data_IF_206698738910
#
_entry.id   IF_206698738910
#
_cell.length_a   1.000
_cell.length_b   1.000
_cell.length_c   1.000
_cell.angle_alpha   90.00
_cell.angle_beta   90.00
_cell.angle_gamma   90.00
#
_symmetry.space_group_name_H-M   'P 1'
#
loop_
_entity.id
_entity.type
_entity.pdbx_description
1 polymer ?
#
# COMPACT_ATOMS: atom_id res chain seq x y z
N UNK A 1 -14.63 15.72 -43.10
CA UNK A 1 -14.74 16.57 -42.19
C UNK A 1 -16.14 16.88 -41.97
N UNK A 2 -16.74 15.98 -40.71
CA UNK A 2 -17.94 16.07 -40.42
C UNK A 2 -18.28 16.85 -39.68
N UNK A 3 -19.10 17.75 -39.24
CA UNK A 3 -19.46 19.17 -38.30
C UNK A 3 -19.75 18.66 -37.13
N UNK A 4 -19.29 19.20 -35.97
CA UNK A 4 -20.37 19.14 -34.65
C UNK A 4 -21.08 20.26 -34.65
N UNK A 5 -22.27 19.05 -34.01
CA UNK A 5 -23.64 20.30 -33.49
C UNK A 5 -24.76 19.18 -33.24
N UNK A 6 -24.67 17.69 -32.45
CA UNK A 6 -25.58 17.55 -31.41
C UNK A 6 -25.52 17.28 -30.36
N UNK A 7 -26.26 17.20 -29.23
CA UNK A 7 -26.58 16.55 -27.89
C UNK A 7 -26.03 18.42 -27.26
N UNK A 8 -26.82 19.54 -27.37
CA UNK A 8 -27.93 20.19 -26.00
C UNK A 8 -28.96 19.93 -26.20
N UNK A 9 -29.26 19.88 -24.51
CA UNK A 9 -30.83 19.54 -24.01
C UNK A 9 -31.46 18.63 -24.04
N UNK A 10 -30.86 17.63 -23.28
CA UNK A 10 -32.02 17.25 -21.95
C UNK A 10 -32.00 16.96 -20.89
N UNK A 11 -32.31 18.31 -20.11
CA UNK A 11 -32.51 18.58 -18.64
C UNK A 11 -33.45 19.00 -18.38
N UNK A 12 -34.59 18.54 -18.55
CA UNK A 12 -35.86 18.64 -17.45
C UNK A 12 -36.78 17.88 -17.07
N UNK A 13 -36.96 18.05 -15.46
CA UNK A 13 -37.89 17.82 -14.82
C UNK A 13 -38.79 16.80 -14.91
N UNK A 14 -38.07 15.46 -14.26
CA UNK A 14 -39.50 14.68 -13.25
C UNK A 14 -39.28 15.04 -11.82
N UNK A 15 -40.17 15.73 -11.12
CA UNK A 15 -40.37 15.93 -10.09
C UNK A 15 -42.07 14.92 -10.16
N UNK A 16 -41.93 13.80 -9.06
CA UNK A 16 -42.95 12.83 -8.62
C UNK A 16 -42.95 12.07 -7.64
N UNK A 17 -44.07 12.60 -6.67
CA UNK A 17 -43.83 13.32 -5.72
C UNK A 17 -43.73 11.63 -4.85
N UNK A 18 -43.35 11.20 -3.96
CA UNK A 18 -43.09 9.98 -2.67
C UNK A 18 -43.84 10.89 -1.50
N UNK A 19 -44.78 10.15 -1.03
CA UNK A 19 -45.76 10.37 0.33
C UNK A 19 -44.86 9.50 1.25
N UNK A 20 -44.69 10.44 2.49
CA UNK A 20 -43.92 10.09 3.24
C UNK A 20 -44.55 8.45 4.11
N UNK A 21 -44.06 7.46 4.62
CA UNK A 21 -44.51 6.02 5.41
C UNK A 21 -44.48 7.39 7.33
N UNK A 22 -46.57 6.54 7.43
CA UNK A 22 -46.58 6.97 8.59
C UNK A 22 -45.64 6.63 9.93
N UNK A 23 -45.66 7.34 11.18
CA UNK A 23 -45.55 7.32 12.58
C UNK A 23 -45.73 6.27 13.15
N UNK A 24 -45.10 5.69 13.77
CA UNK A 24 -44.77 4.97 15.32
C UNK A 24 -43.88 4.56 16.03
N UNK A 25 -43.80 5.22 17.45
CA UNK A 25 -42.79 4.84 18.56
C UNK A 25 -41.41 5.58 18.53
N UNK A 26 -41.32 6.38 18.81
CA UNK A 26 -40.04 7.16 19.70
C UNK A 26 -40.64 7.20 21.25
N UNK A 27 -40.22 6.46 21.57
CA UNK A 27 -40.00 6.04 23.51
C UNK A 27 -38.93 7.18 23.40
N UNK A 28 -39.61 8.51 24.66
CA UNK A 28 -38.58 9.41 25.33
C UNK A 28 -38.03 8.92 26.50
N UNK A 29 -36.88 9.31 26.44
CA UNK A 29 -35.63 8.69 27.10
C UNK A 29 -36.06 9.72 28.42
N UNK A 30 -37.05 9.40 29.74
CA UNK A 30 -36.73 10.20 30.79
C UNK A 30 -35.85 10.49 31.85
N UNK A 31 -34.80 11.68 31.48
CA UNK A 31 -33.97 11.84 32.25
C UNK A 31 -34.13 11.87 33.72
N UNK A 32 -33.59 10.94 34.84
CA UNK A 32 -33.58 10.71 36.18
C UNK A 32 -32.62 11.44 36.50
N UNK A 33 -32.52 12.25 37.46
CA UNK A 33 -31.31 12.62 38.31
C UNK A 33 -31.28 11.50 39.51
N UNK A 34 -30.42 11.14 39.58
CA UNK A 34 -29.71 10.40 40.83
C UNK A 34 -28.23 10.71 41.49
N UNK A 35 -28.58 11.28 42.79
CA UNK A 35 -27.67 11.79 43.71
C UNK A 35 -26.37 10.50 43.68
N UNK A 36 -25.50 11.12 43.69
CA UNK A 36 -24.23 10.29 44.45
C UNK A 36 -23.98 8.93 44.77
N UNK A 37 -23.23 8.33 44.73
CA UNK A 37 -22.51 7.03 44.90
C UNK A 37 -20.88 7.01 44.69
N UNK A 38 -20.20 6.69 45.90
CA UNK A 38 -18.70 7.13 46.70
C UNK A 38 -18.08 5.79 45.81
N UNK A 39 -17.05 6.29 45.25
CA UNK A 39 -15.83 5.70 44.45
C UNK A 39 -15.17 4.31 45.30
N UNK A 40 -15.05 3.29 44.20
CA UNK A 40 -14.18 1.93 44.86
C UNK A 40 -12.84 2.12 44.04
N UNK A 41 -12.19 2.45 44.32
CA UNK A 41 -10.78 2.16 43.99
C UNK A 41 -10.37 0.75 44.13
N UNK A 42 -10.42 0.69 42.55
CA UNK A 42 -9.60 -0.96 42.15
C UNK A 42 -8.95 -0.57 41.15
N UNK A 43 -7.84 -0.88 41.65
CA UNK A 43 -6.82 -1.16 40.47
C UNK A 43 -6.78 -2.27 39.53
N UNK A 44 -7.58 -2.04 38.73
CA UNK A 44 -6.90 -3.08 37.64
C UNK A 44 -5.85 -3.13 36.75
N UNK A 45 -5.26 -4.04 37.24
CA UNK A 45 -3.71 -4.13 36.55
C UNK A 45 -4.02 -4.77 35.15
N UNK A 46 -3.89 -4.26 34.24
CA UNK A 46 -3.95 -4.55 32.60
C UNK A 46 -3.36 -5.77 32.69
N UNK A 47 -4.49 -7.32 32.53
CA UNK A 47 -4.12 -8.64 32.20
C UNK A 47 -3.70 -8.78 30.72
N UNK A 48 -3.78 -8.34 29.99
CA UNK A 48 -3.68 -7.86 28.34
C UNK A 48 -2.05 -8.61 28.31
N UNK A 49 -1.14 -9.57 29.13
CA UNK A 49 -0.14 -10.57 28.64
C UNK A 49 -0.80 -12.16 28.09
N UNK A 50 -1.31 -11.77 27.08
CA UNK A 50 -1.76 -12.56 25.98
C UNK A 50 -0.44 -13.48 25.63
N UNK A 51 0.11 -14.74 26.30
CA UNK A 51 0.93 -15.21 25.71
C UNK A 51 0.57 -15.58 24.06
N UNK A 52 1.77 -14.75 23.45
CA UNK A 52 2.47 -14.96 22.42
C UNK A 52 2.97 -15.69 22.14
N UNK A 53 2.46 -17.31 21.36
CA UNK A 53 3.53 -18.62 21.08
C UNK A 53 5.19 -17.50 20.92
N UNK A 54 5.70 -18.37 20.97
CA UNK A 54 7.64 -18.53 21.12
C UNK A 54 7.46 -17.74 19.42
N UNK A 55 7.96 -16.67 18.97
CA UNK A 55 8.33 -16.82 17.37
C UNK A 55 8.73 -17.44 16.74
N UNK A 56 8.54 -18.25 16.08
CA UNK A 56 8.88 -19.39 15.10
C UNK A 56 9.55 -18.78 14.35
N UNK A 57 11.25 -18.96 13.63
CA UNK A 57 11.66 -17.73 12.79
C UNK A 57 11.38 -17.80 11.49
N UNK A 58 9.75 -17.69 11.20
CA UNK A 58 9.96 -17.64 9.48
C UNK A 58 10.12 -16.28 9.48
N UNK A 59 10.88 -16.21 8.06
CA UNK A 59 10.60 -15.07 7.01
C UNK A 59 8.99 -14.80 6.58
N UNK A 60 9.57 -13.78 6.68
CA UNK A 60 7.72 -12.95 6.67
C UNK A 60 7.68 -13.18 4.79
N UNK A 61 6.42 -13.76 4.53
CA UNK A 61 5.49 -14.28 3.55
C UNK A 61 5.34 -12.56 3.24
N UNK A 62 5.48 -12.86 1.28
CA UNK A 62 4.90 -11.59 0.67
C UNK A 62 3.57 -12.10 -0.43
N UNK A 63 2.65 -11.42 -0.02
CA UNK A 63 1.36 -12.07 -0.51
C UNK A 63 0.83 -10.78 -1.43
N UNK A 64 0.10 -10.75 -2.44
CA UNK A 64 -0.99 -10.46 -3.24
C UNK A 64 -2.55 -9.79 -2.33
N UNK A 65 -3.07 -9.12 -2.40
CA UNK A 65 -4.39 -8.95 -2.36
C UNK A 65 -5.47 -10.10 -2.20
N UNK A 66 -4.97 -10.85 -3.74
CA UNK A 66 -5.71 -11.74 -3.54
C UNK A 66 -5.85 -13.46 -3.18
N UNK A 67 -4.46 -13.14 -2.96
CA UNK A 67 -3.84 -14.31 -2.08
C UNK A 67 -2.92 -15.36 -2.83
N UNK A 68 -3.58 -15.19 -4.25
CA UNK A 68 -2.96 -16.24 -5.21
C UNK A 68 -1.21 -16.09 -5.04
N UNK A 69 -0.49 -15.39 -5.41
CA UNK A 69 0.75 -14.59 -4.86
C UNK A 69 0.83 -15.09 -3.79
N UNK A 70 2.07 -16.00 -3.32
CA UNK A 70 2.66 -15.94 -2.20
C UNK A 70 3.69 -16.52 -2.16
N UNK A 71 4.75 -15.87 -1.46
CA UNK A 71 6.15 -16.65 -1.34
C UNK A 71 6.80 -15.99 -0.07
N UNK A 72 7.68 -16.70 0.37
CA UNK A 72 8.37 -16.55 1.85
C UNK A 72 10.21 -15.76 0.97
N UNK A 73 10.22 -14.55 1.90
CA UNK A 73 11.12 -14.17 1.89
C UNK A 73 12.44 -14.65 2.12
N UNK A 74 13.67 -13.90 1.51
CA UNK A 74 15.15 -15.08 1.65
C UNK A 74 15.11 -14.69 3.27
N UNK A 75 15.14 -13.62 3.39
CA UNK A 75 15.39 -13.67 5.18
C UNK A 75 14.69 -13.13 5.55
N UNK A 76 14.70 -12.60 7.20
CA UNK A 76 13.69 -12.01 8.20
C UNK A 76 13.52 -10.63 7.69
N UNK A 77 14.99 -10.11 8.03
CA UNK A 77 14.79 -8.36 7.94
C UNK A 77 15.08 -8.20 6.07
N UNK A 78 14.93 -7.26 5.89
CA UNK A 78 14.92 -6.85 4.71
C UNK A 78 16.15 -6.08 4.88
N UNK A 79 17.19 -6.19 3.16
CA UNK A 79 18.52 -5.27 3.58
C UNK A 79 18.42 -3.81 3.79
N UNK A 80 17.22 -2.83 3.35
CA UNK A 80 16.52 -1.27 3.88
C UNK A 80 15.08 -1.63 3.03
N UNK A 81 14.70 -0.46 4.00
CA UNK A 81 13.10 0.01 3.62
C UNK A 81 12.82 1.50 3.12
N UNK A 82 12.46 1.41 2.33
CA UNK A 82 12.26 2.83 1.59
C UNK A 82 10.79 3.41 1.49
N UNK A 83 10.95 4.61 1.98
CA UNK A 83 9.01 5.57 0.97
C UNK A 83 9.44 6.33 0.54
N UNK A 84 9.09 6.23 -0.62
CA UNK A 84 9.41 6.92 -2.00
C UNK A 84 8.35 7.67 -2.72
N UNK A 85 8.46 8.71 -2.82
CA UNK A 85 7.47 10.20 -3.10
C UNK A 85 7.64 10.26 -4.59
N UNK A 86 7.94 9.55 -5.23
CA UNK A 86 8.37 10.08 -6.73
C UNK A 86 6.63 10.01 -7.10
N UNK A 87 6.30 10.65 -8.06
CA UNK A 87 5.29 10.30 -9.05
C UNK A 87 4.78 9.29 -9.24
N UNK A 88 5.90 8.67 -9.91
CA UNK A 88 6.05 6.84 -10.42
C UNK A 88 5.40 5.86 -9.22
N UNK A 89 6.01 6.11 -7.90
CA UNK A 89 5.56 5.34 -6.63
C UNK A 89 4.44 5.74 -6.01
N UNK A 90 3.64 7.37 -6.29
CA UNK A 90 2.10 7.89 -6.34
C UNK A 90 1.31 6.95 -7.09
N UNK A 91 1.65 6.81 -8.20
CA UNK A 91 0.69 6.57 -9.41
C UNK A 91 0.36 4.72 -8.85
N UNK A 92 1.86 4.00 -9.04
CA UNK A 92 1.83 2.42 -8.44
C UNK A 92 1.15 2.46 -7.34
N UNK A 93 1.14 3.20 -5.97
CA UNK A 93 0.93 3.09 -4.94
C UNK A 93 -1.13 3.06 -5.22
N UNK A 94 -1.40 4.15 -5.78
CA UNK A 94 -2.81 5.03 -5.87
C UNK A 94 -2.56 5.86 -4.31
N UNK A 95 -1.39 6.32 -4.01
CA UNK A 95 -1.19 6.79 -2.55
C UNK A 95 -0.39 7.55 -2.52
N UNK A 96 0.17 8.64 -1.40
CA UNK A 96 0.66 9.21 -1.24
C UNK A 96 2.29 8.96 -1.61
N UNK A 97 2.78 8.03 -1.48
CA UNK A 97 4.10 7.50 -1.23
C UNK A 97 3.99 6.10 -2.07
N UNK A 98 5.02 5.47 -2.22
CA UNK A 98 5.14 4.07 -2.19
C UNK A 98 6.24 3.30 -1.21
N UNK A 99 5.64 1.89 -0.92
CA UNK A 99 7.00 1.72 0.31
C UNK A 99 7.81 0.77 -0.38
N UNK A 100 8.98 0.24 0.16
CA UNK A 100 9.42 -0.89 -0.34
C UNK A 100 10.27 -1.60 0.31
N UNK A 101 10.61 -2.93 0.53
CA UNK A 101 11.53 -3.72 1.03
C UNK A 101 12.84 -4.32 0.29
N UNK A 102 13.97 -3.98 0.52
CA UNK A 102 14.86 -4.86 -0.07
C UNK A 102 15.40 -5.71 0.18
N UNK A 103 15.17 -7.31 -0.82
CA UNK A 103 15.67 -8.22 -0.18
C UNK A 103 16.81 -8.81 -1.24
N UNK A 104 17.72 -9.58 -0.73
CA UNK A 104 18.62 -10.02 -2.21
C UNK A 104 17.51 -10.84 -2.76
N UNK A 105 18.35 -10.98 -4.40
CA UNK A 105 17.42 -11.73 -5.10
C UNK A 105 17.73 -13.10 -4.88
N UNK A 106 18.86 -13.79 -4.23
CA UNK A 106 18.96 -15.08 -4.38
C UNK A 106 17.94 -15.79 -3.81
N UNK A 107 17.48 -16.90 -3.69
CA UNK A 107 16.14 -17.39 -3.06
C UNK A 107 14.75 -16.68 -3.22
N UNK A 108 14.69 -15.98 -3.84
CA UNK A 108 13.34 -15.48 -4.53
C UNK A 108 13.54 -14.88 -6.05
N UNK A 109 14.53 -15.25 -6.52
CA UNK A 109 14.54 -15.13 -7.79
C UNK A 109 15.01 -16.23 -8.66
N UNK A 110 14.37 -16.44 -10.09
CA UNK A 110 13.67 -15.92 -10.41
C UNK A 110 11.77 -16.79 -9.42
N UNK A 111 10.60 -16.41 -9.91
CA UNK A 111 9.57 -16.79 -9.42
C UNK A 111 9.57 -18.68 -9.62
N UNK A 112 8.71 -19.10 -8.47
CA UNK A 112 8.20 -20.48 -8.17
C UNK A 112 7.49 -20.78 -9.56
N UNK A 113 7.82 -21.96 -10.37
CA UNK A 113 7.05 -22.25 -11.56
C UNK A 113 5.74 -22.30 -11.82
N UNK A 114 4.91 -22.54 -10.20
CA UNK A 114 3.20 -22.45 -10.43
C UNK A 114 3.15 -21.15 -10.11
N UNK A 115 3.86 -20.24 -9.67
CA UNK A 115 3.65 -18.43 -9.32
C UNK A 115 3.44 -17.66 -10.89
N UNK A 116 4.68 -18.46 -11.86
CA UNK A 116 4.98 -17.84 -13.01
C UNK A 116 3.69 -17.18 -13.95
N UNK A 117 2.74 -18.16 -14.07
CA UNK A 117 1.85 -18.21 -14.82
C UNK A 117 0.45 -16.89 -14.61
N UNK A 118 0.77 -16.80 -12.94
CA UNK A 118 0.19 -15.64 -12.25
C UNK A 118 0.16 -14.35 -12.38
N UNK A 119 1.72 -14.00 -13.00
CA UNK A 119 2.92 -13.01 -12.57
C UNK A 119 2.46 -12.41 -14.04
N UNK A 120 2.28 -11.31 -14.32
CA UNK A 120 2.53 -10.11 -15.41
C UNK A 120 4.10 -9.49 -14.61
N UNK A 121 4.48 -8.55 -16.35
CA UNK A 121 5.34 -7.61 -16.10
C UNK A 121 5.40 -7.19 -17.19
N UNK A 122 5.72 -6.14 -16.89
CA UNK A 122 6.17 -4.86 -17.64
C UNK A 122 7.24 -4.04 -17.50
N UNK A 123 7.87 -3.45 -18.27
CA UNK A 123 9.46 -2.59 -18.50
C UNK A 123 9.16 -1.19 -18.29
N UNK A 124 9.85 -0.56 -17.60
CA UNK A 124 10.52 1.05 -17.95
C UNK A 124 11.28 1.39 -17.37
N UNK A 125 11.98 2.34 -18.55
CA UNK A 125 13.21 3.18 -18.66
C UNK A 125 13.15 4.17 -17.12
N UNK A 126 14.21 3.88 -16.12
CA UNK A 126 14.35 5.10 -15.05
C UNK A 126 15.40 6.05 -15.75
N UNK A 127 15.18 7.12 -14.94
CA UNK A 127 16.12 8.39 -15.52
C UNK A 127 17.59 8.30 -15.49
N UNK A 128 17.96 7.12 -14.23
CA UNK A 128 19.23 6.62 -14.64
C UNK A 128 19.87 6.17 -15.66
N UNK A 129 18.96 5.71 -16.44
CA UNK A 129 18.70 5.12 -17.70
C UNK A 129 18.95 3.50 -17.10
N UNK A 130 18.80 2.93 -15.72
CA UNK A 130 18.27 1.75 -15.77
C UNK A 130 16.76 1.00 -15.99
N UNK A 131 16.84 0.03 -16.50
CA UNK A 131 15.23 -0.72 -16.91
C UNK A 131 14.88 -1.41 -15.32
N UNK A 132 13.52 -0.73 -15.23
CA UNK A 132 12.88 -1.34 -14.43
C UNK A 132 11.66 -2.50 -14.47
N UNK A 133 12.29 -3.53 -14.25
CA UNK A 133 11.13 -4.35 -14.78
C UNK A 133 10.27 -4.63 -13.03
N UNK A 134 8.93 -4.76 -13.69
CA UNK A 134 7.33 -4.58 -12.66
C UNK A 134 6.90 -5.73 -12.51
N UNK A 135 6.80 -6.35 -11.35
CA UNK A 135 6.26 -7.75 -11.67
C UNK A 135 4.82 -7.17 -10.60
N UNK A 136 4.13 -7.84 -11.49
CA UNK A 136 2.57 -7.61 -10.21
C UNK A 136 1.57 -9.19 -10.69
N UNK A 137 0.46 -9.14 -10.02
CA UNK A 137 -0.27 -10.27 -9.78
C UNK A 137 -1.08 -10.13 -11.14
N UNK A 138 -1.84 -10.93 -12.27
CA UNK A 138 -2.76 -10.75 -12.66
C UNK A 138 -4.45 -10.75 -12.09
N UNK A 139 -4.27 -11.61 -11.14
CA UNK A 139 -6.01 -11.86 -10.79
C UNK A 139 -6.17 -10.38 -10.22
N UNK A 140 -5.11 -9.64 -9.41
CA UNK A 140 -5.45 -8.64 -8.74
C UNK A 140 -4.74 -7.22 -8.82
N UNK A 141 -3.73 -7.51 -9.95
CA UNK A 141 -2.95 -5.97 -10.34
C UNK A 141 -2.37 -5.78 -9.02
N UNK A 142 -2.21 -5.84 -7.88
CA UNK A 142 -0.93 -5.80 -7.45
C UNK A 142 0.31 -6.09 -7.52
N UNK A 143 1.16 -4.55 -7.54
CA UNK A 143 2.92 -4.66 -7.62
C UNK A 143 3.25 -5.23 -6.52
N UNK A 144 4.14 -6.28 -6.68
CA UNK A 144 4.49 -7.05 -5.91
C UNK A 144 6.00 -6.71 -5.47
N UNK A 145 6.74 -6.87 -6.50
CA UNK A 145 8.25 -6.37 -6.94
C UNK A 145 8.94 -5.54 -8.04
N UNK A 146 10.11 -4.93 -7.96
CA UNK A 146 10.64 -4.54 -9.23
C UNK A 146 12.21 -5.00 -8.76
N UNK A 147 12.80 -5.33 -10.34
CA UNK A 147 13.83 -5.77 -10.55
C UNK A 147 14.42 -4.75 -11.64
N UNK A 148 15.62 -4.51 -10.95
CA UNK A 148 16.50 -3.42 -11.71
C UNK A 148 17.60 -3.56 -12.40
N UNK A 149 17.38 -3.83 -13.40
CA UNK A 149 18.44 -3.87 -15.02
C UNK A 149 19.42 -2.77 -15.48
N UNK A 150 20.66 -2.89 -15.19
CA UNK A 150 21.69 -2.25 -15.16
C UNK A 150 22.17 -1.67 -17.14
N UNK A 151 22.43 -0.69 -16.81
CA UNK A 151 22.72 -0.40 -18.61
C UNK A 151 22.81 -1.47 -19.36
N UNK A 152 24.45 -1.79 -18.96
CA UNK A 152 24.89 -3.21 -19.57
C UNK A 152 24.08 -4.64 -19.66
N UNK A 153 22.87 -4.72 -19.06
CA UNK A 153 22.08 -5.50 -19.19
C UNK A 153 22.25 -6.47 -17.57
N UNK A 154 23.46 -6.45 -16.98
CA UNK A 154 23.16 -7.23 -15.91
C UNK A 154 21.84 -7.03 -14.58
N UNK A 155 21.64 -7.83 -13.75
CA UNK A 155 20.54 -7.87 -12.95
C UNK A 155 21.39 -6.75 -11.98
N UNK A 156 20.75 -6.25 -10.91
CA UNK A 156 20.95 -5.77 -9.63
C UNK A 156 20.60 -7.26 -8.74
N UNK A 157 21.71 -7.52 -7.93
CA UNK A 157 21.77 -8.41 -7.04
C UNK A 157 20.68 -8.49 -5.73
N UNK A 158 19.33 -7.34 -5.77
CA UNK A 158 18.16 -7.55 -5.24
C UNK A 158 17.53 -6.87 -5.60
N UNK A 159 16.00 -7.26 -5.24
CA UNK A 159 14.72 -7.16 -5.97
C UNK A 159 13.81 -6.15 -4.49
N UNK A 160 13.10 -5.09 -5.39
CA UNK A 160 12.47 -3.79 -4.45
C UNK A 160 11.16 -4.51 -4.09
N UNK A 161 10.56 -5.33 -3.20
CA UNK A 161 9.38 -5.78 -2.95
C UNK A 161 8.74 -4.73 -2.40
N UNK A 162 7.58 -4.55 -2.78
CA UNK A 162 6.37 -3.62 -2.02
C UNK A 162 6.66 -3.82 -0.70
N UNK A 163 6.18 -2.94 -0.13
CA UNK A 163 5.96 -3.05 1.76
C UNK A 163 5.08 -3.58 1.96
N UNK A 164 3.52 -3.08 1.43
CA UNK A 164 2.22 -3.38 1.85
C UNK A 164 2.30 -4.68 1.20
N UNK A 165 2.97 -5.79 0.63
CA UNK A 165 2.98 -6.84 0.33
C UNK A 165 3.62 -7.64 1.59
N UNK A 166 4.26 -7.12 2.15
CA UNK A 166 5.34 -8.41 3.22
C UNK A 166 4.25 -8.32 4.12
N UNK A 167 4.34 -9.40 5.15
CA UNK A 167 3.30 -9.47 6.08
C UNK A 167 4.77 -8.95 7.40
N UNK A 168 3.91 -8.54 8.48
CA UNK A 168 4.80 -7.62 9.52
C UNK A 168 5.44 -6.35 9.46
N UNK A 169 5.47 -5.58 8.34
CA UNK A 169 6.24 -4.44 7.42
C UNK A 169 6.20 -3.43 8.37
N UNK A 170 6.57 -2.63 8.42
CA UNK A 170 6.47 -1.36 9.58
C UNK A 170 7.96 -0.27 8.78
N UNK A 171 7.52 0.77 9.08
CA UNK A 171 8.21 2.13 8.12
C UNK A 171 9.33 2.13 9.39
N UNK A 172 9.52 1.73 10.93
CA UNK A 172 11.17 2.05 11.28
C UNK A 172 12.53 2.04 10.73
N UNK A 173 13.02 3.07 10.60
CA UNK A 173 14.22 3.28 10.07
C UNK A 173 14.21 3.14 8.49
N UNK A 174 12.69 3.28 7.71
CA UNK A 174 12.99 3.39 7.02
C UNK A 174 13.14 4.73 5.72
N UNK A 175 14.43 4.73 4.61
CA UNK A 175 14.31 6.30 4.49
C UNK A 175 13.60 6.54 3.67
N UNK A 176 12.88 8.19 3.70
CA UNK A 176 12.37 8.80 2.63
C UNK A 176 12.93 9.47 1.54
N UNK A 177 12.91 9.09 0.53
CA UNK A 177 13.38 9.71 -1.04
C UNK A 177 12.70 9.70 -2.03
N UNK A 178 13.02 10.79 -3.01
CA UNK A 178 12.18 11.71 -3.65
C UNK A 178 11.33 12.52 -3.18
N UNK A 179 11.41 13.40 -2.16
CA UNK A 179 10.59 13.88 -0.85
C UNK A 179 10.13 15.30 -1.91
N UNK A 180 10.42 15.98 -3.17
CA UNK A 180 10.30 16.92 -3.70
C UNK A 180 8.86 16.98 -4.14
N UNK A 181 8.52 15.69 -4.12
CA UNK A 181 7.18 15.79 -4.76
C UNK A 181 5.87 14.83 -3.63
N UNK A 182 6.56 14.79 -2.43
CA UNK A 182 5.97 14.41 -1.40
C UNK A 182 4.08 15.01 -1.11
N UNK A 183 3.37 13.97 -0.66
CA UNK A 183 1.78 15.42 -1.05
C UNK A 183 1.40 15.00 0.56
N UNK A 184 2.54 14.41 1.60
CA UNK A 184 2.58 14.49 3.22
C UNK A 184 3.84 14.73 3.54
N UNK A 185 3.75 15.49 4.85
CA UNK A 185 5.18 15.86 5.96
C UNK A 185 5.76 14.72 5.54
N UNK A 186 7.29 15.02 5.63
CA UNK A 186 8.35 14.32 5.66
C UNK A 186 9.30 14.60 6.55
N UNK A 187 9.91 13.55 7.25
CA UNK A 187 11.26 13.77 8.27
C UNK A 187 12.18 14.49 7.80
N UNK A 188 12.69 15.16 8.83
CA UNK A 188 13.96 16.11 8.15
C UNK A 188 14.97 15.14 8.28
N UNK A 189 15.96 15.87 7.17
CA UNK A 189 17.19 15.00 6.83
C UNK A 189 16.62 13.86 5.23
N UNK A 190 15.47 13.99 5.00
CA UNK A 190 15.02 13.42 4.07
C UNK A 190 15.20 13.47 2.96
N UNK A 191 15.74 12.50 2.11
CA UNK A 191 15.99 12.85 0.25
C UNK A 191 15.68 13.40 -0.81
N UNK A 192 15.55 14.64 -1.02
CA UNK A 192 14.80 15.31 -2.18
C UNK A 192 14.94 14.58 -3.48
N UNK A 193 16.07 14.20 -3.33
CA UNK A 193 16.30 13.16 -4.96
C UNK A 193 17.27 13.87 -5.77
N UNK A 194 17.23 13.53 -6.99
CA UNK A 194 17.76 14.80 -8.67
C UNK A 194 16.20 15.97 -8.87
N UNK A 195 16.93 16.78 -9.50
CA UNK A 195 15.58 17.49 -9.62
C UNK A 195 14.90 16.87 -10.62
N UNK A 196 13.67 17.59 -10.72
CA UNK A 196 12.92 17.06 -12.04
C UNK A 196 13.16 17.29 -12.87
N UNK A 197 14.07 16.42 -13.95
CA UNK A 197 13.89 16.67 -15.41
C UNK A 197 12.98 17.02 -15.97
N UNK A 198 12.72 18.43 -16.51
CA UNK A 198 11.15 18.60 -17.16
C UNK A 198 11.08 17.82 -18.43
N UNK A 199 9.99 17.31 -18.63
CA UNK A 199 10.09 16.85 -20.00
C UNK A 199 9.82 17.65 -21.28
#
# INVERSE_FOLDING_TARGET
MISSKAYLLLAFRQRTALRPPTSSLLRPYLMSHSKGMTHPTSSTTNRYHSNMPPKLSENPKITCQCGTISLTASRAEPLSKYVCHCTECQKQSTSAFGTSAIFPSEGMWPFPKDLQQHIGMWARRADSGNTVECYFCKGCGVRILHRVIFKDGTPRPSLAVKGGCVEGFNLEGARHIYTRSALVPVPEGSEPGAPRVKP
#
